data_IF_542164292273
#
_entry.id   IF_542164292273
#
_cell.length_a   1.000
_cell.length_b   1.000
_cell.length_c   1.000
_cell.angle_alpha   90.00
_cell.angle_beta   90.00
_cell.angle_gamma   90.00
#
_symmetry.space_group_name_H-M   'P 1'
#
loop_
_entity.id
_entity.type
_entity.pdbx_description
1 polymer ?
#
# COMPACT_ATOMS: atom_id res chain seq x y z
N UNK A 1 -15.75 41.64 -26.89
CA UNK A 1 -15.69 42.95 -26.80
C UNK A 1 -14.19 43.19 -26.35
N UNK A 2 -13.10 44.27 -26.70
CA UNK A 2 -11.66 44.50 -26.34
C UNK A 2 -11.95 45.42 -25.22
N UNK A 3 -10.57 45.25 -24.68
CA UNK A 3 -9.68 45.87 -24.17
C UNK A 3 -8.43 45.79 -23.84
N UNK A 4 -7.39 46.30 -24.69
CA UNK A 4 -6.18 46.04 -24.18
C UNK A 4 -5.63 47.44 -23.08
N UNK A 5 -4.97 46.91 -22.31
CA UNK A 5 -3.70 47.97 -22.11
C UNK A 5 -2.27 47.34 -20.85
N UNK A 6 -1.61 47.79 -22.13
CA UNK A 6 -0.43 48.43 -22.15
C UNK A 6 0.85 48.42 -20.62
N UNK A 7 1.55 47.84 -20.77
CA UNK A 7 3.27 48.43 -20.74
C UNK A 7 3.65 49.29 -19.79
N UNK A 8 4.58 48.87 -18.95
CA UNK A 8 5.80 50.26 -18.26
C UNK A 8 6.80 49.30 -17.80
N UNK A 9 7.89 48.98 -18.89
CA UNK A 9 8.92 48.69 -18.58
C UNK A 9 10.16 49.81 -17.10
N UNK A 10 9.83 48.94 -16.29
CA UNK A 10 11.45 49.80 -15.27
C UNK A 10 12.42 48.98 -16.08
N UNK A 11 13.13 49.35 -16.37
CA UNK A 11 14.38 49.04 -16.20
C UNK A 11 15.39 49.57 -14.71
N UNK A 12 15.77 47.96 -13.88
CA UNK A 12 16.56 48.45 -12.73
C UNK A 12 18.07 47.73 -12.85
N UNK A 13 18.52 48.29 -13.27
CA UNK A 13 20.50 48.10 -13.45
C UNK A 13 20.54 46.91 -12.52
N UNK A 14 20.65 46.26 -12.32
CA UNK A 14 21.27 44.82 -11.27
C UNK A 14 22.43 44.57 -11.62
N UNK A 15 23.50 45.91 -10.75
CA UNK A 15 25.02 45.24 -10.95
C UNK A 15 25.02 44.27 -10.28
N UNK A 16 25.05 42.88 -11.40
CA UNK A 16 26.04 41.81 -10.79
C UNK A 16 27.19 41.66 -10.59
N UNK A 17 27.19 41.88 -8.93
CA UNK A 17 28.78 41.84 -8.77
C UNK A 17 29.07 39.85 -8.62
N UNK A 18 30.00 40.12 -9.77
CA UNK A 18 30.47 38.84 -9.97
C UNK A 18 31.52 38.26 -8.59
N UNK A 19 31.13 37.54 -7.42
CA UNK A 19 31.13 36.55 -6.40
C UNK A 19 32.23 35.69 -6.98
N UNK A 20 33.55 35.62 -7.42
CA UNK A 20 33.95 34.80 -8.30
C UNK A 20 33.89 33.37 -6.69
N UNK A 21 33.68 32.40 -7.30
CA UNK A 21 33.61 31.34 -5.91
C UNK A 21 34.84 31.54 -5.44
N UNK A 22 35.13 31.46 -3.86
CA UNK A 22 36.30 30.98 -3.27
C UNK A 22 36.53 30.22 -3.71
N UNK A 23 37.77 29.49 -4.41
CA UNK A 23 38.07 27.98 -4.78
C UNK A 23 38.12 27.54 -3.27
N UNK A 24 36.98 26.75 -3.39
CA UNK A 24 36.91 25.58 -1.89
C UNK A 24 37.95 24.42 -2.06
N UNK A 25 38.41 24.51 -0.76
CA UNK A 25 39.83 23.72 -1.07
C UNK A 25 39.37 22.02 -1.59
N UNK A 26 39.92 21.72 -2.91
CA UNK A 26 39.37 20.40 -2.98
C UNK A 26 40.13 19.49 -3.49
N UNK A 27 40.06 18.05 -3.12
CA UNK A 27 40.90 16.89 -3.95
C UNK A 27 40.52 16.36 -4.93
N UNK A 28 41.42 16.21 -5.48
CA UNK A 28 40.80 15.49 -7.07
C UNK A 28 41.49 13.91 -6.95
N UNK A 29 40.89 13.01 -6.74
CA UNK A 29 41.66 11.77 -6.86
C UNK A 29 41.38 11.33 -8.56
N UNK A 30 42.68 10.86 -9.08
CA UNK A 30 42.78 9.78 -10.63
C UNK A 30 43.21 9.23 -11.00
N UNK A 31 43.26 8.28 -11.84
CA UNK A 31 44.18 7.18 -12.35
C UNK A 31 43.69 6.08 -11.57
N UNK A 32 44.15 4.44 -11.61
CA UNK A 32 44.01 3.60 -11.76
C UNK A 32 43.33 2.44 -13.09
N UNK A 33 42.89 1.66 -12.53
CA UNK A 33 41.81 1.23 -14.07
C UNK A 33 40.82 1.30 -13.82
N UNK A 34 40.36 2.80 -14.87
CA UNK A 34 39.04 3.01 -14.53
C UNK A 34 39.25 4.52 -13.70
N UNK A 35 38.08 4.91 -13.96
CA UNK A 35 37.67 6.37 -12.67
C UNK A 35 37.43 6.37 -11.21
N UNK A 36 38.54 7.01 -10.55
CA UNK A 36 38.15 6.85 -9.05
C UNK A 36 36.72 7.11 -8.94
N UNK A 37 35.96 6.22 -8.12
CA UNK A 37 34.49 6.26 -7.22
C UNK A 37 34.50 7.07 -6.36
N UNK A 38 33.71 8.20 -6.08
CA UNK A 38 33.67 8.62 -4.70
C UNK A 38 32.13 7.63 -4.06
N UNK A 39 32.64 7.07 -3.10
CA UNK A 39 31.79 6.16 -2.61
C UNK A 39 30.95 6.62 -1.29
N UNK A 40 31.56 7.16 -0.57
CA UNK A 40 31.15 7.96 0.88
C UNK A 40 32.16 8.91 0.73
N UNK A 41 30.89 10.48 1.18
CA UNK A 41 31.29 11.38 1.91
C UNK A 41 30.83 11.56 3.45
N UNK A 42 31.75 11.86 4.33
CA UNK A 42 31.24 12.23 5.59
C UNK A 42 31.62 13.34 5.78
N UNK A 43 30.34 14.50 6.02
CA UNK A 43 30.47 15.83 6.08
C UNK A 43 30.92 16.20 7.35
N UNK A 44 30.48 15.62 8.61
CA UNK A 44 31.31 15.91 9.83
C UNK A 44 32.37 15.73 10.27
N UNK A 45 33.40 14.85 9.35
CA UNK A 45 34.48 14.23 9.58
C UNK A 45 35.38 14.97 8.52
N UNK A 46 35.09 15.65 7.50
CA UNK A 46 35.20 16.14 6.14
C UNK A 46 36.18 15.11 5.07
N UNK A 47 35.67 14.14 5.36
CA UNK A 47 36.52 12.88 4.80
C UNK A 47 35.73 11.98 3.40
N UNK A 48 35.93 12.50 2.33
CA UNK A 48 35.76 11.42 1.47
C UNK A 48 36.69 10.07 1.11
N UNK A 49 36.15 9.06 0.92
CA UNK A 49 36.44 7.96 0.51
C UNK A 49 36.01 7.75 -0.64
N UNK A 50 37.43 7.36 -1.42
CA UNK A 50 37.23 7.03 -2.67
C UNK A 50 37.55 5.39 -3.16
N UNK A 51 37.33 4.40 -3.82
CA UNK A 51 37.35 2.99 -4.23
C UNK A 51 37.96 3.25 -5.53
N UNK A 52 39.07 2.99 -5.82
CA UNK A 52 40.07 3.04 -6.81
C UNK A 52 40.23 1.41 -7.48
N UNK A 53 40.38 0.78 -8.67
CA UNK A 53 40.39 -0.29 -9.21
C UNK A 53 42.50 -0.45 -9.53
N UNK A 54 42.71 -0.73 -8.45
CA UNK A 54 44.27 -0.77 -8.76
C UNK A 54 44.98 0.57 -8.21
N UNK A 55 46.12 0.54 -7.45
CA UNK A 55 46.76 1.93 -7.02
C UNK A 55 47.81 2.51 -7.99
N UNK A 56 48.17 1.65 -9.07
CA UNK A 56 49.24 1.92 -9.74
C UNK A 56 48.43 3.38 -10.81
N UNK A 57 49.43 4.65 -10.28
CA UNK A 57 48.74 5.26 -11.63
C UNK A 57 48.18 6.39 -10.82
N UNK A 58 47.10 5.94 -9.74
CA UNK A 58 46.60 6.80 -8.92
C UNK A 58 47.56 7.94 -8.52
N UNK A 59 46.86 9.46 -8.80
CA UNK A 59 47.23 10.57 -8.08
C UNK A 59 46.28 11.38 -6.97
N UNK A 60 47.05 11.76 -6.12
CA UNK A 60 45.47 12.90 -5.13
C UNK A 60 46.31 14.24 -5.28
N UNK A 61 45.27 15.24 -5.69
CA UNK A 61 45.81 16.30 -5.94
C UNK A 61 44.90 17.57 -5.05
N UNK A 62 45.54 18.22 -4.91
CA UNK A 62 44.67 19.42 -3.58
C UNK A 62 45.43 20.49 -3.94
N UNK A 63 44.40 21.63 -4.21
CA UNK A 63 44.76 23.24 -4.54
C UNK A 63 43.78 24.25 -3.31
N UNK A 64 44.86 24.72 -3.32
CA UNK A 64 43.89 25.85 -1.85
C UNK A 64 44.45 27.37 -2.51
N UNK A 65 44.84 27.90 -1.55
CA UNK A 65 45.21 29.64 -1.95
C UNK A 65 47.10 29.46 -1.34
N UNK A 66 47.25 28.63 -0.68
CA UNK A 66 48.60 28.66 -0.20
C UNK A 66 49.76 27.57 -1.74
N UNK A 67 50.81 27.99 -1.86
CA UNK A 67 52.16 27.36 -2.62
C UNK A 67 53.12 26.99 -1.98
N UNK A 68 52.68 26.61 -0.94
CA UNK A 68 53.28 25.35 0.06
C UNK A 68 52.42 24.61 0.98
N UNK A 69 52.36 23.27 -0.09
CA UNK A 69 50.95 21.89 0.88
C UNK A 69 52.80 20.67 1.60
N UNK A 70 51.96 20.66 2.99
CA UNK A 70 52.61 19.43 3.67
C UNK A 70 51.77 18.48 3.36
N UNK A 71 51.91 17.32 3.11
CA UNK A 71 51.19 16.02 2.74
C UNK A 71 51.42 15.03 4.05
N UNK A 72 50.26 14.53 4.37
CA UNK A 72 51.01 13.45 5.55
C UNK A 72 49.33 12.18 4.96
N UNK A 73 50.25 10.94 5.37
CA UNK A 73 49.02 9.84 5.39
C UNK A 73 49.11 8.87 6.55
N UNK A 74 47.78 8.57 7.06
CA UNK A 74 47.62 7.81 8.17
C UNK A 74 46.71 6.28 7.77
N UNK A 75 47.00 5.75 8.66
CA UNK A 75 46.28 4.46 8.55
C UNK A 75 45.27 4.33 9.50
N UNK A 76 45.08 5.08 10.77
CA UNK A 76 44.39 4.69 11.89
C UNK A 76 44.10 6.43 12.26
N UNK A 77 44.71 7.21 12.51
CA UNK A 77 44.28 8.50 13.00
C UNK A 77 45.37 10.05 12.93
N UNK A 78 45.18 10.51 12.37
CA UNK A 78 45.70 11.90 11.73
C UNK A 78 46.69 12.08 13.56
N UNK A 79 46.89 11.91 14.62
CA UNK A 79 48.10 12.57 14.83
C UNK A 79 48.70 11.17 15.14
N UNK A 80 48.84 10.14 14.30
CA UNK A 80 49.80 9.26 13.91
C UNK A 80 50.61 9.32 12.43
N UNK A 81 49.72 10.24 11.70
CA UNK A 81 50.00 10.33 10.23
C UNK A 81 51.56 11.06 10.34
N UNK A 82 52.24 10.25 9.09
CA UNK A 82 53.52 10.21 8.31
C UNK A 82 53.74 11.06 7.20
N UNK A 83 54.83 12.69 7.66
CA UNK A 83 55.16 13.23 6.31
C UNK A 83 55.20 12.70 5.03
N UNK A 84 54.98 13.28 3.90
CA UNK A 84 54.90 12.44 3.06
C UNK A 84 55.36 13.55 1.52
N UNK A 85 55.71 13.74 0.53
CA UNK A 85 56.51 14.10 -0.75
C UNK A 85 55.40 14.11 -1.61
N UNK A 86 55.27 15.77 -2.06
CA UNK A 86 54.64 16.15 -3.15
C UNK A 86 55.33 16.86 -4.43
N UNK A 87 54.78 16.73 -5.75
CA UNK A 87 55.09 17.58 -6.06
C UNK A 87 54.25 18.84 -6.39
N UNK A 88 54.82 20.08 -6.08
CA UNK A 88 54.09 21.85 -5.68
C UNK A 88 54.48 22.08 -7.56
N UNK A 89 53.12 23.00 -7.60
CA UNK A 89 53.05 23.54 -8.67
C UNK A 89 51.88 24.58 -8.85
N UNK A 90 52.65 25.95 -8.32
CA UNK A 90 51.73 27.13 -7.35
C UNK A 90 50.81 26.59 -6.70
N UNK A 91 49.35 26.43 -6.58
CA UNK A 91 48.81 26.51 -5.62
C UNK A 91 48.20 25.30 -5.55
N UNK A 92 48.70 24.10 -6.63
CA UNK A 92 48.16 22.66 -6.57
C UNK A 92 49.24 22.12 -6.16
N UNK A 93 49.12 20.86 -5.31
CA UNK A 93 50.42 20.13 -5.04
C UNK A 93 49.85 18.58 -5.38
N UNK A 94 50.41 17.56 -5.77
CA UNK A 94 49.95 16.59 -6.08
C UNK A 94 50.69 15.36 -5.48
N UNK A 95 50.07 14.56 -5.03
CA UNK A 95 51.29 13.22 -4.35
C UNK A 95 50.41 11.59 -5.54
N UNK A 96 51.57 10.75 -5.61
CA UNK A 96 52.00 9.52 -6.34
C UNK A 96 52.13 8.76 -5.00
N UNK A 97 52.22 7.56 -5.79
CA UNK A 97 52.80 6.27 -4.43
C UNK A 97 51.20 6.10 -3.71
N UNK A 98 50.22 6.08 -4.01
CA UNK A 98 48.95 5.74 -2.80
C UNK A 98 48.84 4.29 -2.60
N UNK A 99 48.43 4.06 -1.64
CA UNK A 99 48.19 2.61 -1.05
C UNK A 99 46.91 2.72 -0.78
N UNK A 100 46.72 1.09 -0.55
CA UNK A 100 45.30 0.52 -0.35
C UNK A 100 45.08 0.58 1.31
N UNK A 101 43.70 1.66 1.65
CA UNK A 101 43.44 1.43 3.40
C UNK A 101 44.89 2.33 4.15
N UNK A 102 44.58 3.70 3.42
CA UNK A 102 45.23 4.90 4.05
C UNK A 102 44.63 5.73 3.83
N UNK A 103 44.35 7.04 4.74
CA UNK A 103 44.03 8.44 4.75
C UNK A 103 44.78 9.13 4.12
N UNK A 104 44.49 10.59 3.23
CA UNK A 104 45.72 11.55 2.80
C UNK A 104 44.91 12.92 3.56
N UNK A 105 45.87 13.46 3.53
CA UNK A 105 45.39 15.07 3.97
C UNK A 105 46.45 15.71 3.22
N UNK A 106 46.28 16.87 3.67
CA UNK A 106 47.40 18.54 3.93
C UNK A 106 46.85 19.27 4.48
N UNK A 107 47.68 19.63 5.77
CA UNK A 107 47.93 20.38 7.05
C UNK A 107 47.62 21.99 6.68
N UNK A 108 46.33 22.33 6.67
CA UNK A 108 45.99 23.74 6.59
C UNK A 108 45.06 24.17 8.21
N UNK A 109 46.10 24.21 9.17
CA UNK A 109 45.67 24.98 10.51
C UNK A 109 44.25 23.20 10.61
N UNK A 110 43.68 24.09 11.42
CA UNK A 110 42.72 23.00 12.22
C UNK A 110 41.35 22.35 11.57
N UNK A 111 41.46 22.79 10.12
CA UNK A 111 40.03 22.80 9.78
C UNK A 111 40.60 21.61 8.37
N UNK A 112 41.62 20.92 8.45
CA UNK A 112 42.33 19.79 7.61
C UNK A 112 40.71 18.77 6.53
N UNK A 113 41.08 18.88 5.26
CA UNK A 113 39.84 17.69 4.96
C UNK A 113 40.50 16.18 4.59
N UNK A 114 39.95 15.67 4.61
CA UNK A 114 40.78 14.05 4.31
C UNK A 114 39.81 13.41 3.40
N UNK A 115 40.99 12.28 2.61
CA UNK A 115 40.69 11.39 1.54
C UNK A 115 41.17 10.13 1.93
N UNK A 116 40.56 9.00 1.86
CA UNK A 116 40.66 8.01 2.34
C UNK A 116 40.67 7.21 0.99
N UNK A 117 41.71 6.20 0.94
CA UNK A 117 41.30 5.48 -0.74
C UNK A 117 41.49 3.92 -0.05
N UNK A 118 40.65 3.38 -0.84
CA UNK A 118 40.46 1.68 -0.77
C UNK A 118 40.71 1.28 -2.58
N UNK A 119 41.73 0.25 -2.50
CA UNK A 119 41.30 -0.49 -3.52
C UNK A 119 40.72 -1.76 -3.75
N UNK A 120 39.67 -1.58 -4.96
CA UNK A 120 39.32 -2.72 -5.00
C UNK A 120 39.25 -3.88 -5.63
N UNK A 121 40.80 -3.99 -6.44
CA UNK A 121 41.38 -4.71 -7.02
C UNK A 121 42.10 -5.77 -6.09
N UNK A 122 42.13 -5.09 -4.92
CA UNK A 122 42.40 -6.42 -3.57
C UNK A 122 41.59 -6.52 -2.96
N UNK A 123 40.31 -6.39 -3.07
CA UNK A 123 39.19 -6.80 -2.04
C UNK A 123 37.89 -6.94 -3.07
N UNK A 124 38.18 -7.46 -4.05
CA UNK A 124 36.68 -7.42 -5.57
C UNK A 124 35.92 -8.54 -4.50
N UNK A 125 34.83 -8.47 -5.25
CA UNK A 125 33.43 -9.52 -4.92
C UNK A 125 33.78 -10.57 -6.20
N UNK A 126 33.90 -11.62 -5.55
CA UNK A 126 33.94 -12.92 -6.36
C UNK A 126 32.93 -14.15 -5.79
N UNK A 127 31.58 -14.58 -6.97
CA UNK A 127 30.93 -15.89 -6.69
C UNK A 127 31.22 -16.88 -7.74
N UNK A 128 31.24 -17.90 -7.37
CA UNK A 128 30.70 -18.93 -8.47
C UNK A 128 29.50 -19.99 -8.28
N UNK A 129 29.28 -19.51 -6.85
CA UNK A 129 28.19 -20.82 -6.63
C UNK A 129 26.94 -19.70 -6.21
N UNK A 130 26.14 -20.37 -6.44
CA UNK A 130 24.77 -19.33 -5.24
C UNK A 130 23.44 -20.74 -5.76
N UNK A 131 22.89 -20.18 -4.01
CA UNK A 131 22.31 -21.46 -3.92
C UNK A 131 21.12 -20.88 -3.03
N UNK A 132 19.84 -21.30 -2.22
CA UNK A 132 19.14 -20.87 -1.45
C UNK A 132 19.28 -21.89 0.12
N UNK A 133 19.53 -21.11 0.80
CA UNK A 133 19.95 -21.82 2.01
C UNK A 133 18.83 -22.80 2.68
N UNK A 134 19.21 -23.48 2.96
CA UNK A 134 18.42 -24.56 4.03
C UNK A 134 17.23 -24.06 5.41
N UNK A 135 18.29 -23.02 5.62
CA UNK A 135 18.15 -21.74 6.91
C UNK A 135 16.92 -20.80 6.62
N UNK A 136 16.06 -20.84 5.53
CA UNK A 136 15.46 -20.28 4.84
C UNK A 136 14.21 -20.20 5.22
N UNK A 137 13.24 -19.66 6.08
CA UNK A 137 11.74 -19.53 6.18
C UNK A 137 11.36 -19.77 5.04
N UNK A 138 10.78 -20.65 4.40
CA UNK A 138 9.91 -20.66 3.09
C UNK A 138 8.43 -19.60 2.85
N UNK A 139 8.55 -19.59 4.20
CA UNK A 139 6.61 -19.40 4.33
C UNK A 139 7.05 -17.17 4.40
N UNK A 140 8.23 -17.24 4.66
CA UNK A 140 8.26 -15.39 4.81
C UNK A 140 9.63 -14.96 3.61
N UNK A 141 10.12 -16.16 3.02
CA UNK A 141 11.10 -15.80 1.97
C UNK A 141 12.31 -16.11 2.41
N UNK A 142 13.05 -16.20 1.66
CA UNK A 142 14.73 -17.39 1.68
C UNK A 142 15.77 -16.17 1.76
N UNK A 143 16.89 -17.03 1.57
CA UNK A 143 18.05 -16.58 2.33
C UNK A 143 19.29 -16.99 1.61
N UNK A 144 19.97 -16.32 0.59
CA UNK A 144 20.97 -16.91 -0.36
C UNK A 144 21.80 -17.39 0.48
N UNK A 145 22.87 -17.93 -0.59
CA UNK A 145 24.25 -18.99 0.35
C UNK A 145 24.61 -19.53 -0.94
N UNK A 146 25.96 -19.51 -1.01
CA UNK A 146 26.86 -19.61 -1.69
C UNK A 146 28.74 -19.65 -1.54
N UNK A 147 28.81 -19.84 -2.41
CA UNK A 147 30.65 -20.13 -2.63
C UNK A 147 30.77 -19.01 -3.27
N UNK A 148 31.36 -17.91 -2.21
CA UNK A 148 31.56 -16.57 -2.33
C UNK A 148 32.98 -16.13 -1.47
N UNK A 149 34.25 -14.91 -2.48
CA UNK A 149 34.78 -13.92 -1.44
C UNK A 149 34.26 -12.70 -1.34
N UNK A 150 34.62 -11.98 -0.20
CA UNK A 150 33.70 -10.97 -0.02
C UNK A 150 34.54 -9.93 1.39
N UNK A 151 35.40 -9.37 0.99
CA UNK A 151 36.02 -8.76 2.06
C UNK A 151 35.90 -7.47 2.69
N UNK A 152 35.41 -6.86 3.69
CA UNK A 152 34.97 -6.05 4.58
C UNK A 152 35.37 -4.87 4.17
N UNK A 153 35.28 -3.60 3.06
CA UNK A 153 35.61 -2.46 3.19
C UNK A 153 35.61 -1.29 4.15
N UNK A 154 36.89 -1.07 4.52
CA UNK A 154 37.00 -0.33 5.95
C UNK A 154 37.30 1.08 5.88
N UNK A 155 37.22 2.01 6.15
CA UNK A 155 38.25 3.35 6.30
C UNK A 155 38.12 3.98 7.66
N UNK A 156 39.01 4.42 8.24
CA UNK A 156 39.39 4.90 9.72
C UNK A 156 38.79 6.75 9.62
N UNK A 157 37.89 6.90 10.96
CA UNK A 157 37.76 8.09 11.28
C UNK A 157 39.00 8.82 11.34
N UNK A 158 39.29 9.64 10.93
CA UNK A 158 41.15 10.67 10.79
C UNK A 158 40.91 11.08 12.43
N UNK A 159 39.93 11.26 12.65
CA UNK A 159 40.17 11.59 14.42
C UNK A 159 39.93 10.73 15.80
N UNK A 160 39.22 9.45 15.69
CA UNK A 160 38.99 8.67 16.74
C UNK A 160 39.88 7.06 16.12
N UNK A 161 40.17 7.28 14.97
CA UNK A 161 40.67 5.93 14.21
C UNK A 161 39.85 4.79 14.90
N UNK A 162 38.56 4.93 15.33
CA UNK A 162 37.44 4.23 14.80
C UNK A 162 37.38 3.56 13.14
N UNK A 163 37.35 2.53 13.07
CA UNK A 163 36.98 1.77 11.80
C UNK A 163 35.69 1.79 11.56
N UNK A 164 35.10 2.45 10.24
CA UNK A 164 33.66 2.27 10.23
C UNK A 164 33.91 1.37 8.73
N UNK A 165 32.99 0.86 8.34
CA UNK A 165 32.78 -0.15 7.28
C UNK A 165 32.14 0.81 5.99
N UNK A 166 32.59 0.86 4.99
CA UNK A 166 31.92 1.10 3.76
C UNK A 166 31.09 -0.27 3.24
N UNK A 167 29.49 -0.02 3.27
CA UNK A 167 28.91 -0.96 2.69
C UNK A 167 28.80 -1.15 0.94
N UNK A 168 28.95 -2.57 0.58
CA UNK A 168 28.77 -3.10 -0.50
C UNK A 168 27.21 -3.28 -1.06
N UNK A 169 26.44 -2.91 -2.77
CA UNK A 169 25.56 -3.26 -2.61
C UNK A 169 25.28 -3.54 -3.76
N UNK A 170 24.33 -4.96 -3.41
CA UNK A 170 24.02 -5.88 -4.53
C UNK A 170 22.30 -5.82 -4.86
N UNK A 171 21.58 -6.29 -6.26
CA UNK A 171 20.88 -6.70 -6.68
C UNK A 171 20.38 -8.32 -6.37
N UNK A 172 19.34 -8.66 -5.97
CA UNK A 172 18.90 -9.52 -6.56
C UNK A 172 17.41 -9.53 -6.98
N UNK A 173 17.64 -10.52 -8.49
CA UNK A 173 16.61 -10.55 -9.50
C UNK A 173 15.81 -11.59 -9.51
N UNK A 174 14.33 -11.74 -9.48
CA UNK A 174 13.21 -13.04 -9.27
C UNK A 174 12.22 -12.69 -9.41
N UNK A 175 11.90 -13.61 -10.23
CA UNK A 175 10.40 -13.51 -10.46
C UNK A 175 9.12 -13.44 -9.71
N UNK A 176 7.97 -12.97 -9.31
CA UNK A 176 7.01 -13.07 -7.78
C UNK A 176 5.78 -12.66 -8.81
N UNK A 177 4.81 -12.90 -7.70
CA UNK A 177 3.38 -11.98 -8.55
C UNK A 177 3.08 -10.96 -7.78
N UNK A 178 2.08 -9.85 -8.31
CA UNK A 178 1.84 -8.73 -7.82
C UNK A 178 0.45 -8.94 -8.10
N UNK A 179 -0.63 -8.32 -7.22
CA UNK A 179 -2.28 -8.30 -6.99
C UNK A 179 -2.50 -7.26 -7.95
N UNK A 180 -3.45 -7.43 -9.07
CA UNK A 180 -4.22 -6.33 -9.86
C UNK A 180 -5.95 -6.47 -9.54
N UNK A 181 -5.96 -4.65 -8.72
CA UNK A 181 -7.06 -4.77 -8.07
C UNK A 181 -8.04 -4.54 -9.07
N UNK A 182 -8.22 -4.55 -9.86
CA UNK A 182 -8.86 -3.85 -11.02
C UNK A 182 -9.50 -5.18 -11.93
N UNK A 183 -8.66 -6.05 -12.09
CA UNK A 183 -8.42 -7.38 -12.98
C UNK A 183 -8.97 -8.67 -11.95
N UNK A 184 -8.77 -8.38 -10.60
CA UNK A 184 -8.45 -9.42 -9.80
C UNK A 184 -8.15 -10.98 -10.00
N UNK A 185 -6.83 -10.70 -10.44
CA UNK A 185 -5.80 -11.53 -10.99
C UNK A 185 -4.16 -10.93 -9.85
N UNK A 186 -3.55 -12.29 -10.18
CA UNK A 186 -2.09 -11.99 -9.67
C UNK A 186 -1.54 -12.14 -10.99
N UNK A 187 -0.47 -11.24 -11.20
CA UNK A 187 0.14 -10.93 -12.50
C UNK A 187 1.88 -11.51 -12.20
N UNK A 188 2.59 -11.83 -13.13
CA UNK A 188 3.74 -12.38 -12.74
C UNK A 188 4.80 -11.26 -13.45
N UNK A 189 5.75 -10.93 -12.00
CA UNK A 189 6.10 -9.80 -12.78
C UNK A 189 8.02 -10.10 -12.11
N UNK A 190 8.78 -9.43 -12.77
CA UNK A 190 10.58 -9.59 -12.86
C UNK A 190 10.37 -8.44 -11.09
N UNK A 191 11.18 -8.68 -10.50
CA UNK A 191 11.30 -8.20 -9.10
C UNK A 191 12.87 -7.90 -8.62
N UNK A 192 13.26 -7.04 -8.45
CA UNK A 192 14.65 -6.40 -8.20
C UNK A 192 14.44 -5.95 -6.68
N UNK A 193 15.67 -6.42 -6.17
CA UNK A 193 15.60 -6.39 -4.51
C UNK A 193 17.12 -5.65 -4.38
N UNK A 194 17.14 -4.53 -3.68
CA UNK A 194 18.62 -4.22 -3.10
C UNK A 194 18.83 -4.61 -2.01
N UNK A 195 19.98 -5.22 -2.00
CA UNK A 195 20.69 -5.77 -0.80
C UNK A 195 21.74 -4.80 -0.41
N UNK A 196 22.31 -3.79 0.74
CA UNK A 196 22.98 -3.18 1.71
C UNK A 196 23.86 -4.00 2.65
N UNK A 197 25.25 -4.30 2.54
CA UNK A 197 26.04 -5.07 3.08
C UNK A 197 26.40 -6.58 2.76
N UNK A 198 26.24 -7.38 3.58
CA UNK A 198 26.31 -8.84 3.22
C UNK A 198 24.93 -9.74 2.75
N UNK A 199 24.58 -9.60 1.33
CA UNK A 199 23.59 -10.20 0.52
C UNK A 199 23.22 -11.76 1.37
N UNK A 200 24.31 -12.26 1.92
CA UNK A 200 24.04 -13.49 1.83
C UNK A 200 23.48 -13.70 3.74
N UNK A 201 22.79 -12.97 4.33
CA UNK A 201 22.36 -12.77 5.40
C UNK A 201 21.34 -11.78 5.99
N UNK A 202 20.63 -11.68 4.35
CA UNK A 202 19.12 -10.67 4.43
C UNK A 202 18.25 -11.68 3.98
N UNK A 203 17.06 -11.48 4.45
CA UNK A 203 15.86 -12.31 3.48
C UNK A 203 15.66 -11.30 2.58
N UNK A 204 15.40 -12.31 1.51
CA UNK A 204 14.84 -12.10 0.01
C UNK A 204 13.12 -12.52 0.29
N UNK A 205 12.35 -10.98 0.46
CA UNK A 205 10.83 -11.75 0.62
C UNK A 205 10.43 -11.63 -0.70
N UNK A 206 8.51 -11.51 -0.10
CA UNK A 206 7.87 -11.80 -1.10
C UNK A 206 7.79 -12.38 -2.31
N UNK A 207 8.57 -13.94 -2.10
CA UNK A 207 8.70 -15.30 -3.01
C UNK A 207 7.02 -15.62 -3.20
N UNK A 208 6.49 -15.60 -4.47
CA UNK A 208 4.76 -16.13 -4.63
C UNK A 208 5.08 -17.25 -5.84
N UNK A 209 5.92 -17.35 -6.69
CA UNK A 209 6.08 -17.46 -7.77
C UNK A 209 7.59 -18.47 -7.64
N UNK A 210 6.97 -19.81 -8.33
CA UNK A 210 8.47 -20.36 -8.72
C UNK A 210 9.38 -19.81 -9.18
N UNK A 211 11.17 -19.60 -9.03
CA UNK A 211 11.81 -18.65 -9.72
C UNK A 211 13.08 -18.97 -9.33
N UNK A 212 14.02 -18.66 -10.20
CA UNK A 212 15.33 -18.59 -10.02
C UNK A 212 15.85 -17.44 -9.36
N UNK A 213 16.84 -16.89 -8.49
CA UNK A 213 17.31 -16.10 -7.97
C UNK A 213 18.73 -15.40 -8.46
N UNK A 214 18.97 -14.68 -8.97
CA UNK A 214 20.22 -14.12 -9.71
C UNK A 214 20.55 -13.10 -8.62
N UNK A 215 22.08 -12.76 -7.92
CA UNK A 215 22.68 -11.91 -7.55
C UNK A 215 23.43 -11.53 -8.57
N UNK A 216 23.25 -10.15 -8.52
CA UNK A 216 24.61 -8.79 -9.22
C UNK A 216 25.10 -8.12 -7.93
N UNK A 217 26.03 -8.04 -8.27
CA UNK A 217 27.15 -6.93 -7.27
C UNK A 217 28.41 -7.18 -7.58
N UNK A 218 29.08 -6.66 -6.90
CA UNK A 218 28.68 -4.96 -6.45
C UNK A 218 28.60 -3.93 -6.92
N UNK A 219 28.30 -2.86 -6.30
CA UNK A 219 28.54 -1.43 -7.15
C UNK A 219 29.58 -0.69 -7.79
N UNK A 220 30.70 -1.61 -6.81
CA UNK A 220 32.20 -1.17 -7.41
C UNK A 220 32.47 -1.73 -8.55
N UNK A 221 31.88 -2.98 -8.31
CA UNK A 221 32.65 -4.26 -9.86
C UNK A 221 31.44 -3.92 -10.97
N UNK A 222 30.44 -2.96 -10.86
CA UNK A 222 29.85 -2.37 -11.68
C UNK A 222 30.24 -1.26 -12.05
N UNK A 223 31.30 -0.22 -11.16
CA UNK A 223 31.48 0.64 -11.98
C UNK A 223 32.77 0.09 -12.59
N UNK A 224 33.42 -0.30 -12.02
CA UNK A 224 34.80 -0.82 -13.01
C UNK A 224 34.78 -1.78 -13.96
N UNK A 225 33.23 -1.93 -14.37
CA UNK A 225 33.27 -3.06 -15.20
C UNK A 225 33.09 -4.68 -14.93
N UNK A 226 33.33 -4.62 -13.71
CA UNK A 226 33.88 -5.99 -13.49
C UNK A 226 32.64 -7.07 -12.77
N UNK A 227 31.67 -6.86 -13.15
CA UNK A 227 30.14 -7.00 -12.28
C UNK A 227 30.12 -8.91 -12.41
N UNK A 228 30.24 -9.01 -11.29
CA UNK A 228 29.87 -10.79 -10.78
C UNK A 228 28.17 -10.54 -11.30
N UNK A 229 27.69 -11.89 -11.12
CA UNK A 229 26.68 -12.81 -11.42
C UNK A 229 26.61 -13.88 -11.34
N UNK A 230 25.44 -14.45 -10.19
CA UNK A 230 25.56 -15.50 -10.27
C UNK A 230 24.04 -16.18 -9.93
N UNK A 231 23.45 -17.33 -10.40
CA UNK A 231 22.22 -17.61 -10.45
C UNK A 231 22.12 -18.93 -9.53
N UNK A 232 20.74 -19.39 -8.76
CA UNK A 232 20.40 -20.15 -7.89
C UNK A 232 19.99 -21.50 -9.41
N UNK A 233 19.83 -22.46 -8.76
CA UNK A 233 18.73 -23.69 -9.19
C UNK A 233 17.45 -23.28 -9.12
N UNK A 234 16.34 -24.20 -9.85
CA UNK A 234 14.84 -23.59 -9.62
C UNK A 234 14.78 -23.67 -8.56
N UNK A 235 13.82 -22.70 -7.86
CA UNK A 235 13.24 -23.01 -6.21
C UNK A 235 11.73 -22.43 -6.58
N UNK A 236 11.45 -23.65 -5.67
CA UNK A 236 9.52 -24.28 -5.84
C UNK A 236 9.42 -23.05 -4.34
N UNK A 237 7.82 -22.03 -4.78
CA UNK A 237 7.67 -21.15 -3.86
C UNK A 237 6.57 -21.68 -2.63
N UNK A 238 6.80 -21.72 -1.81
CA UNK A 238 6.04 -21.99 -0.42
C UNK A 238 4.97 -21.16 0.21
N UNK A 239 5.36 -19.89 -0.11
CA UNK A 239 4.93 -18.48 0.48
C UNK A 239 3.53 -18.58 0.11
N UNK A 240 2.48 -18.04 0.57
CA UNK A 240 0.77 -17.85 0.16
C UNK A 240 0.70 -16.44 0.35
N UNK A 241 0.26 -15.87 -1.41
CA UNK A 241 0.24 -14.37 -1.69
C UNK A 241 -1.54 -14.38 -0.94
N UNK A 242 -2.17 -14.04 -0.04
CA UNK A 242 -4.03 -13.79 -0.34
C UNK A 242 -4.18 -12.76 -0.17
N UNK A 243 -5.46 -12.78 -0.99
CA UNK A 243 -6.76 -11.84 -1.68
C UNK A 243 -7.48 -11.79 -1.20
N UNK A 244 -8.94 -11.11 -0.65
CA UNK A 244 -10.08 -11.32 -0.79
C UNK A 244 -11.00 -10.32 -1.20
N UNK A 245 -12.55 -10.89 -1.26
CA UNK A 245 -13.26 -9.37 -1.60
C UNK A 245 -14.69 -10.10 -1.20
N UNK A 246 -15.60 -9.31 -1.20
CA UNK A 246 -16.85 -9.43 -0.67
C UNK A 246 -17.78 -8.60 -1.49
N UNK A 247 -19.02 -9.66 -1.85
CA UNK A 247 -19.88 -9.16 -2.40
C UNK A 247 -21.56 -9.04 -1.40
N UNK A 248 -21.91 -8.26 -1.35
CA UNK A 248 -23.41 -8.09 -0.46
C UNK A 248 -25.21 -7.88 -1.38
N UNK A 249 -25.70 -9.32 -1.17
CA UNK A 249 -26.81 -9.41 -2.09
C UNK A 249 -27.55 -8.35 -1.47
N UNK A 250 -28.03 -7.34 -1.41
CA UNK A 250 -29.35 -6.54 -1.25
C UNK A 250 -30.36 -6.76 -1.92
N UNK A 251 -31.45 -7.10 -1.22
CA UNK A 251 -32.89 -7.21 -1.43
C UNK A 251 -32.98 -5.60 -2.17
N UNK A 252 -33.64 -5.55 -3.61
CA UNK A 252 -33.75 -3.76 -4.06
C UNK A 252 -34.63 -2.72 -3.57
N UNK A 253 -34.71 -2.80 -1.79
CA UNK A 253 -36.30 -2.26 -1.71
C UNK A 253 -35.90 -2.04 0.06
N UNK A 254 -34.71 -1.85 0.58
CA UNK A 254 -34.79 -1.19 1.23
C UNK A 254 -34.81 0.49 1.81
N UNK A 255 -35.49 0.16 2.34
CA UNK A 255 -36.67 1.60 2.96
C UNK A 255 -35.87 1.89 4.29
N UNK A 256 -34.44 2.40 3.79
CA UNK A 256 -33.44 2.69 5.23
C UNK A 256 -33.45 3.92 5.48
N UNK A 257 -34.40 4.41 6.26
CA UNK A 257 -33.98 5.90 6.83
C UNK A 257 -33.32 6.07 8.02
N UNK A 258 -32.41 5.19 8.02
CA UNK A 258 -31.62 5.01 9.67
C UNK A 258 -30.07 4.90 9.24
N UNK A 259 -28.92 5.99 9.32
CA UNK A 259 -27.94 6.22 9.37
C UNK A 259 -26.49 4.95 9.42
N UNK A 260 -26.90 4.29 10.05
CA UNK A 260 -26.73 3.22 10.06
C UNK A 260 -25.77 2.10 8.98
N UNK A 261 -24.65 2.13 9.24
CA UNK A 261 -23.80 1.04 7.89
C UNK A 261 -23.99 -0.53 8.17
N UNK A 262 -24.63 -0.94 9.51
CA UNK A 262 -25.00 -2.42 9.49
C UNK A 262 -25.84 -2.63 8.91
N UNK A 263 -25.89 -4.21 8.17
CA UNK A 263 -26.45 -4.86 7.20
C UNK A 263 -28.10 -5.57 7.91
N UNK A 264 -29.02 -5.57 6.99
CA UNK A 264 -30.37 -6.17 7.79
C UNK A 264 -30.38 -7.56 7.42
N UNK A 265 -30.81 -8.32 8.43
CA UNK A 265 -31.35 -9.57 8.27
C UNK A 265 -32.50 -9.65 7.75
N UNK A 266 -32.56 -10.79 6.49
CA UNK A 266 -31.50 -11.97 6.47
C UNK A 266 -30.82 -11.01 5.58
N UNK A 267 -29.48 -11.60 5.46
CA UNK A 267 -28.83 -10.87 4.34
C UNK A 267 -27.57 -11.90 3.93
N UNK A 268 -27.31 -12.06 2.62
CA UNK A 268 -26.70 -13.18 1.53
C UNK A 268 -25.45 -12.15 1.06
N UNK A 269 -24.55 -12.69 1.78
CA UNK A 269 -23.07 -12.26 1.61
C UNK A 269 -22.22 -13.49 0.77
N UNK A 270 -21.65 -12.70 -0.54
CA UNK A 270 -20.41 -14.24 -1.18
C UNK A 270 -18.66 -12.95 -0.76
N UNK A 271 -18.12 -14.26 -0.40
CA UNK A 271 -16.76 -14.10 0.18
C UNK A 271 -16.16 -14.68 -0.94
N UNK A 272 -15.04 -14.12 -1.35
CA UNK A 272 -14.31 -14.65 -2.49
C UNK A 272 -12.91 -14.39 -1.91
N UNK A 273 -12.04 -15.63 -1.87
CA UNK A 273 -10.36 -15.72 -1.79
C UNK A 273 -10.15 -15.84 -2.95
N UNK A 274 -8.31 -14.92 -3.37
CA UNK A 274 -8.04 -15.38 -4.35
C UNK A 274 -6.46 -15.42 -3.72
N UNK A 275 -5.68 -16.47 -4.28
CA UNK A 275 -4.66 -16.42 -3.72
C UNK A 275 -3.35 -17.27 -4.92
N UNK A 276 -2.17 -17.87 -4.60
CA UNK A 276 -1.34 -17.81 -5.83
C UNK A 276 -1.69 -18.86 -6.21
N UNK A 277 -1.58 -19.46 -7.33
CA UNK A 277 -1.54 -20.97 -8.03
C UNK A 277 -0.28 -21.70 -8.39
N UNK A 278 0.42 -22.43 -8.55
CA UNK A 278 -0.28 -23.66 -7.71
C UNK A 278 -0.11 -23.37 -6.37
N UNK A 279 0.72 -22.88 -5.44
CA UNK A 279 0.91 -22.76 -3.98
C UNK A 279 0.04 -23.00 -3.36
N UNK A 280 -1.19 -21.80 -3.55
CA UNK A 280 -2.06 -22.36 -2.78
C UNK A 280 -3.11 -23.46 -2.65
N UNK A 281 -3.27 -24.66 -2.09
CA UNK A 281 -4.08 -25.86 -2.19
C UNK A 281 -5.25 -25.93 -1.36
N UNK A 282 -4.81 -25.66 -0.39
CA UNK A 282 -6.31 -25.88 1.00
C UNK A 282 -6.66 -24.30 1.46
N UNK A 283 -8.17 -24.06 1.14
CA UNK A 283 -8.81 -22.97 0.95
C UNK A 283 -9.91 -23.49 2.70
N UNK A 284 -9.88 -22.83 3.74
CA UNK A 284 -10.86 -23.08 4.45
C UNK A 284 -11.71 -21.54 5.20
N UNK A 285 -12.63 -21.61 4.82
CA UNK A 285 -13.74 -20.20 5.08
C UNK A 285 -14.09 -20.66 7.05
N UNK A 286 -14.17 -19.84 7.78
CA UNK A 286 -14.76 -19.88 9.24
C UNK A 286 -15.58 -18.64 9.02
N UNK A 287 -16.96 -19.16 9.87
CA UNK A 287 -17.80 -18.15 9.84
C UNK A 287 -18.13 -18.65 11.29
N UNK A 288 -18.24 -17.55 11.97
CA UNK A 288 -18.65 -17.47 13.71
C UNK A 288 -19.12 -15.76 14.47
N UNK A 289 -19.68 -16.07 14.83
CA UNK A 289 -19.87 -14.76 15.89
C UNK A 289 -18.90 -14.53 16.83
N UNK A 290 -18.16 -12.96 16.23
CA UNK A 290 -16.93 -12.55 16.74
C UNK A 290 -16.37 -12.58 18.40
N UNK A 291 -17.69 -12.38 19.59
CA UNK A 291 -17.37 -12.87 20.52
C UNK A 291 -17.28 -14.23 20.88
N UNK A 292 -17.33 -15.47 19.90
CA UNK A 292 -17.39 -16.98 19.84
C UNK A 292 -15.93 -17.32 19.69
N UNK A 293 -15.54 -16.44 18.97
CA UNK A 293 -14.58 -16.93 18.17
C UNK A 293 -14.43 -18.20 17.17
N UNK A 294 -13.33 -18.15 16.41
CA UNK A 294 -13.13 -18.97 15.50
C UNK A 294 -13.67 -20.69 15.57
N UNK A 295 -12.95 -21.32 16.96
CA UNK A 295 -13.12 -22.33 17.67
C UNK A 295 -14.88 -22.80 17.41
N UNK A 296 -15.19 -22.04 17.56
CA UNK A 296 -16.84 -21.95 17.42
C UNK A 296 -17.61 -21.57 16.64
N UNK A 297 -16.89 -21.82 15.33
CA UNK A 297 -17.34 -21.59 13.57
C UNK A 297 -18.81 -22.10 13.57
N UNK A 298 -19.64 -21.35 13.30
CA UNK A 298 -20.98 -21.74 13.19
C UNK A 298 -21.08 -22.70 11.94
N UNK A 299 -20.73 -22.71 10.35
CA UNK A 299 -19.96 -23.30 9.27
C UNK A 299 -18.33 -23.09 8.94
N UNK A 300 -17.64 -24.17 8.58
CA UNK A 300 -16.56 -24.21 7.52
C UNK A 300 -17.11 -24.93 6.17
N UNK A 301 -16.60 -23.81 5.45
CA UNK A 301 -16.03 -24.08 3.75
C UNK A 301 -14.73 -24.54 3.16
N UNK A 302 -14.87 -25.02 2.01
CA UNK A 302 -13.56 -25.29 1.94
C UNK A 302 -13.72 -24.60 0.23
N UNK A 303 -14.18 -23.97 -0.17
CA UNK A 303 -14.08 -23.56 -1.46
C UNK A 303 -13.63 -22.21 -1.74
N UNK A 304 -12.99 -21.83 -2.65
CA UNK A 304 -12.68 -20.52 -3.16
C UNK A 304 -13.06 -19.10 -2.83
N UNK A 305 -14.86 -19.64 -3.34
CA UNK A 305 -15.82 -18.96 -3.29
C UNK A 305 -17.16 -19.62 -2.52
N UNK A 306 -17.74 -18.65 -1.48
CA UNK A 306 -18.44 -18.84 -1.02
C UNK A 306 -19.24 -18.13 -0.62
N UNK A 307 -21.14 -18.55 -0.17
CA UNK A 307 -22.02 -17.62 0.28
C UNK A 307 -22.63 -18.35 1.91
N UNK A 308 -22.91 -17.11 2.16
CA UNK A 308 -23.79 -17.53 3.39
C UNK A 308 -25.09 -16.15 3.25
N UNK A 309 -25.52 -16.64 4.15
CA UNK A 309 -26.78 -15.90 4.70
C UNK A 309 -26.81 -15.47 6.37
N UNK A 310 -26.90 -14.47 6.38
CA UNK A 310 -26.86 -13.88 8.21
C UNK A 310 -28.19 -14.21 8.51
N UNK A 311 -28.87 -14.81 8.80
CA UNK A 311 -30.36 -14.72 9.14
C UNK A 311 -30.82 -13.89 10.97
N UNK A 312 -29.65 -13.69 11.90
CA UNK A 312 -29.51 -13.30 13.11
C UNK A 312 -29.17 -11.80 13.36
N UNK A 313 -29.25 -10.83 13.85
CA UNK A 313 -28.80 -9.84 14.16
C UNK A 313 -27.26 -10.29 15.04
N UNK A 314 -26.70 -9.32 14.91
CA UNK A 314 -24.83 -9.54 15.47
C UNK A 314 -23.51 -9.13 15.24
N UNK A 315 -22.15 -9.63 15.82
CA UNK A 315 -21.52 -9.22 15.17
C UNK A 315 -20.64 -10.53 14.80
N UNK A 316 -20.63 -10.45 13.20
CA UNK A 316 -19.71 -12.20 12.79
C UNK A 316 -18.24 -11.62 12.14
N UNK A 317 -17.88 -12.40 11.96
CA UNK A 317 -16.53 -12.50 11.34
C UNK A 317 -16.01 -13.86 10.23
N UNK A 318 -15.98 -13.49 9.36
CA UNK A 318 -15.92 -14.47 8.54
C UNK A 318 -14.35 -14.42 7.79
N UNK A 319 -13.40 -15.69 8.06
CA UNK A 319 -12.33 -15.69 7.89
C UNK A 319 -11.89 -16.83 7.25
N UNK A 320 -11.21 -16.09 6.19
CA UNK A 320 -10.75 -17.29 5.01
C UNK A 320 -8.92 -17.56 5.49
N UNK A 321 -8.47 -19.10 6.16
CA UNK A 321 -7.18 -19.34 5.88
C UNK A 321 -6.97 -19.87 4.58
N UNK A 322 -6.00 -19.69 3.75
CA UNK A 322 -5.36 -20.48 2.53
C UNK A 322 -3.76 -20.92 2.77
N UNK A 323 -3.69 -22.24 2.93
CA UNK A 323 -2.53 -23.24 3.06
C UNK A 323 -1.92 -23.53 1.50
N UNK A 324 -0.16 -23.73 1.91
CA UNK A 324 0.23 -24.97 1.11
C UNK A 324 -0.38 -25.96 1.09
N UNK A 325 0.21 -27.05 0.28
CA UNK A 325 -0.15 -28.55 0.35
C UNK A 325 -0.08 -29.04 1.61
N UNK A 326 1.17 -28.27 2.45
CA UNK A 326 1.56 -29.41 3.61
C UNK A 326 1.14 -28.94 4.59
N UNK A 327 0.76 -27.39 4.19
CA UNK A 327 0.16 -26.91 5.64
C UNK A 327 1.10 -26.04 6.33
N UNK A 328 2.22 -26.38 5.71
CA UNK A 328 3.30 -25.26 7.18
C UNK A 328 2.93 -23.91 6.94
N UNK A 329 2.80 -23.71 5.03
CA UNK A 329 2.78 -22.29 4.87
C UNK A 329 1.08 -21.78 5.06
N UNK A 330 0.93 -20.83 6.04
CA UNK A 330 -0.66 -19.86 5.72
C UNK A 330 -1.08 -18.56 5.51
N UNK A 331 -1.74 -18.03 5.17
CA UNK A 331 -2.12 -17.07 4.92
C UNK A 331 -3.53 -16.86 5.38
N UNK A 332 -4.15 -15.62 6.28
CA UNK A 332 -5.69 -15.47 6.49
C UNK A 332 -6.15 -14.31 6.27
N UNK A 333 -7.37 -14.26 6.15
CA UNK A 333 -8.03 -12.80 5.40
C UNK A 333 -9.27 -12.86 6.69
N UNK A 334 -9.74 -11.69 7.78
CA UNK A 334 -10.88 -11.64 8.21
C UNK A 334 -11.57 -10.85 7.79
N UNK A 335 -13.01 -10.75 7.41
CA UNK A 335 -13.71 -9.72 7.21
C UNK A 335 -15.11 -9.61 8.69
N UNK A 336 -15.36 -8.07 9.08
CA UNK A 336 -16.23 -7.93 10.28
C UNK A 336 -17.40 -7.69 9.67
N UNK A 337 -18.57 -8.51 9.91
CA UNK A 337 -19.50 -8.34 9.62
C UNK A 337 -20.86 -7.88 10.47
N UNK A 338 -21.19 -6.69 10.50
CA UNK A 338 -22.19 -5.98 11.85
C UNK A 338 -23.61 -5.99 10.85
N UNK A 339 -25.03 -7.21 11.44
CA UNK A 339 -26.18 -7.30 10.90
C UNK A 339 -26.48 -6.84 12.68
N UNK A 340 -27.55 -5.46 12.04
CA UNK A 340 -28.49 -4.73 13.09
C UNK A 340 -29.46 -5.29 13.27
N UNK A 341 -29.95 -4.86 14.74
CA UNK A 341 -31.18 -5.11 15.32
C UNK A 341 -32.10 -4.88 14.95
N UNK A 342 -32.81 -5.19 14.75
CA UNK A 342 -34.56 -5.27 14.67
C UNK A 342 -34.76 -3.74 14.52
N UNK A 343 -35.66 -2.92 13.92
CA UNK A 343 -36.18 -1.88 13.80
C UNK A 343 -37.30 -1.75 12.97
N UNK A 344 -38.32 -1.34 12.90
CA UNK A 344 -39.97 -1.06 12.40
C UNK A 344 -40.21 0.44 12.90
N UNK A 345 -40.08 1.44 11.42
CA UNK A 345 -40.79 2.69 12.16
C UNK A 345 -42.12 2.65 10.72
N UNK A 346 -43.37 3.80 11.69
CA UNK A 346 -44.35 3.87 10.40
C UNK A 346 -44.70 5.40 10.32
N UNK A 347 -44.42 5.78 8.72
CA UNK A 347 -44.82 7.12 8.62
C UNK A 347 -46.70 7.31 8.63
N UNK A 348 -46.96 8.38 9.31
CA UNK A 348 -48.74 8.72 9.47
C UNK A 348 -49.42 9.32 7.93
N UNK A 349 -48.55 9.65 7.49
CA UNK A 349 -49.20 10.20 5.75
C UNK A 349 -47.77 10.04 4.65
N UNK A 350 -48.88 10.08 3.24
CA UNK A 350 -48.20 9.52 2.17
C UNK A 350 -49.03 10.74 1.15
N UNK A 351 -48.54 10.79 0.03
CA UNK A 351 -49.07 11.53 -1.24
C UNK A 351 -49.14 11.00 -2.53
N UNK A 352 -49.92 9.67 -2.80
CA UNK A 352 -49.87 8.75 -4.03
C UNK A 352 -50.51 9.36 -4.99
N UNK A 353 -49.54 9.57 -6.31
CA UNK A 353 -49.60 10.08 -8.30
C UNK A 353 -49.68 11.26 -7.54
N UNK A 354 -49.01 12.42 -7.02
CA UNK A 354 -48.88 13.69 -6.46
C UNK A 354 -47.65 13.84 -7.17
N UNK A 355 -46.70 13.65 -6.87
CA UNK A 355 -45.04 14.14 -6.86
C UNK A 355 -44.60 12.06 -7.12
N UNK A 356 -44.09 11.96 -8.68
CA UNK A 356 -43.34 10.94 -8.99
C UNK A 356 -42.24 10.35 -8.32
N UNK A 357 -42.20 9.33 -7.51
CA UNK A 357 -41.32 9.12 -7.34
C UNK A 357 -40.73 9.38 -5.41
N UNK A 358 -41.36 10.26 -4.88
CA UNK A 358 -41.95 11.21 -3.39
C UNK A 358 -43.11 10.63 -2.95
N UNK A 359 -43.12 10.15 -1.42
CA UNK A 359 -44.19 9.80 -1.23
C UNK A 359 -44.82 9.35 -1.50
N UNK A 360 -45.09 8.23 -2.76
CA UNK A 360 -45.92 7.98 -3.62
C UNK A 360 -46.94 6.89 -3.20
N UNK A 361 -45.87 6.09 -1.86
CA UNK A 361 -46.19 4.85 -1.63
C UNK A 361 -46.40 5.07 -0.20
N UNK A 362 -47.09 4.45 0.63
CA UNK A 362 -46.91 4.24 2.29
C UNK A 362 -46.19 3.01 2.52
N UNK A 363 -44.88 3.38 2.93
CA UNK A 363 -43.58 2.50 3.04
C UNK A 363 -43.14 2.55 4.53
N UNK A 364 -43.16 1.42 5.30
CA UNK A 364 -42.13 1.58 6.29
C UNK A 364 -40.85 1.34 6.64
N UNK A 365 -40.26 2.00 7.24
CA UNK A 365 -39.14 1.80 7.76
C UNK A 365 -38.59 0.66 8.54
N UNK A 366 -37.39 -0.04 8.06
CA UNK A 366 -37.17 -1.08 8.50
C UNK A 366 -35.52 -1.66 8.82
N UNK A 367 -35.50 -2.32 9.48
CA UNK A 367 -34.34 -3.12 9.94
C UNK A 367 -34.55 -4.65 9.79
N UNK A 368 -33.48 -6.02 9.42
CA UNK A 368 -33.94 -7.30 9.96
C UNK A 368 -35.42 -7.84 10.72
N UNK A 369 -36.25 -7.43 9.76
CA UNK A 369 -37.25 -8.50 9.82
C UNK A 369 -37.35 -9.60 9.51
N UNK A 370 -37.58 -10.90 10.10
CA UNK A 370 -37.84 -12.00 9.32
C UNK A 370 -39.37 -12.44 9.11
N UNK A 371 -40.11 -11.36 9.67
CA UNK A 371 -41.70 -11.88 9.49
C UNK A 371 -42.71 -10.36 9.21
N UNK A 372 -43.11 -10.17 8.70
CA UNK A 372 -44.23 -9.01 8.57
C UNK A 372 -45.64 -9.07 7.92
N UNK A 373 -46.32 -8.46 8.42
CA UNK A 373 -47.49 -8.53 8.03
C UNK A 373 -48.32 -6.88 8.30
N UNK A 374 -48.82 -6.05 7.00
CA UNK A 374 -49.42 -5.22 7.49
C UNK A 374 -51.17 -4.77 6.30
N UNK A 375 -51.95 -4.44 7.37
CA UNK A 375 -53.29 -4.32 6.65
C UNK A 375 -53.68 -3.06 7.09
N UNK A 376 -54.36 -2.75 5.89
CA UNK A 376 -55.14 -0.90 5.62
C UNK A 376 -56.71 -1.39 5.87
N UNK A 377 -56.68 -0.20 6.44
CA UNK A 377 -58.48 -0.43 6.52
C UNK A 377 -59.10 1.13 6.31
N UNK A 378 -60.28 1.13 6.34
CA UNK A 378 -60.94 2.16 5.76
C UNK A 378 -61.76 2.75 7.36
N UNK A 379 -62.66 3.81 7.40
CA UNK A 379 -63.04 4.69 8.83
C UNK A 379 -64.24 3.31 8.95
N UNK A 380 -64.57 2.38 8.49
CA UNK A 380 -65.82 1.76 8.47
C UNK A 380 -65.09 0.28 8.83
N UNK A 381 -63.75 -0.09 8.88
CA UNK A 381 -63.34 -1.09 9.54
C UNK A 381 -62.97 -2.18 8.16
N UNK A 382 -63.84 -2.05 7.05
CA UNK A 382 -63.05 -2.49 5.94
C UNK A 382 -61.86 -2.75 5.12
N UNK A 383 -61.11 -3.70 5.16
CA UNK A 383 -59.90 -3.85 4.80
C UNK A 383 -59.45 -3.59 3.37
N UNK A 384 -58.86 -2.67 2.49
CA UNK A 384 -58.73 -2.13 1.72
C UNK A 384 -57.26 -3.06 1.33
N UNK A 385 -56.07 -2.73 1.52
CA UNK A 385 -54.82 -3.74 1.28
C UNK A 385 -54.21 -4.43 2.20
N UNK A 386 -53.61 -5.51 1.91
CA UNK A 386 -52.19 -6.63 2.70
C UNK A 386 -51.38 -7.09 1.96
N UNK A 387 -50.18 -6.59 2.47
CA UNK A 387 -48.89 -7.33 2.43
C UNK A 387 -47.94 -7.72 3.52
N UNK A 388 -47.08 -8.63 2.63
CA UNK A 388 -46.08 -9.51 3.94
C UNK A 388 -44.69 -9.01 3.74
N UNK A 389 -44.43 -8.53 2.27
CA UNK A 389 -42.96 -8.09 2.28
C UNK A 389 -43.09 -6.17 2.42
N UNK A 390 -41.90 -5.90 3.64
CA UNK A 390 -41.56 -5.01 4.17
C UNK A 390 -41.34 -3.87 3.20
N UNK A 391 -40.34 -4.87 2.23
CA UNK A 391 -39.30 -3.70 1.03
C UNK A 391 -40.55 -3.02 0.21
N UNK A 392 -42.04 -3.41 0.00
CA UNK A 392 -42.75 -3.14 -0.36
C UNK A 392 -44.17 -2.31 0.08
N UNK A 393 -44.57 -1.15 -0.14
CA UNK A 393 -45.39 -0.41 -0.05
C UNK A 393 -46.84 -0.22 -0.28
N UNK A 394 -47.70 0.03 -0.03
CA UNK A 394 -49.13 0.39 -0.64
C UNK A 394 -49.59 1.47 -1.74
N UNK A 395 -49.59 1.76 -2.58
CA UNK A 395 -49.40 2.40 -3.78
C UNK A 395 -50.76 3.46 -3.98
N UNK A 396 -51.60 3.36 -2.95
CA UNK A 396 -53.15 4.16 -2.50
C UNK A 396 -53.74 3.53 -3.28
N UNK A 397 -53.94 2.03 -3.83
CA UNK A 397 -54.93 1.83 -4.39
C UNK A 397 -55.84 1.13 -4.08
N UNK A 398 -56.71 0.76 -4.82
CA UNK A 398 -57.45 -0.74 -4.12
C UNK A 398 -58.40 -1.28 -5.84
N UNK A 399 -57.90 -2.25 -6.32
CA UNK A 399 -58.52 -2.60 -7.56
C UNK A 399 -57.89 -1.55 -8.69
N UNK A 400 -56.76 -1.29 -8.92
CA UNK A 400 -56.21 -0.07 -9.47
C UNK A 400 -56.77 0.85 -9.86
N UNK A 401 -57.74 1.78 -8.63
CA UNK A 401 -58.42 2.86 -8.66
C UNK A 401 -57.66 3.54 -7.47
N UNK A 402 -57.17 5.04 -7.62
CA UNK A 402 -57.03 5.34 -6.05
C UNK A 402 -57.51 5.62 -5.49
N UNK A 403 -57.70 5.63 -4.19
CA UNK A 403 -58.46 5.58 -2.68
C UNK A 403 -58.88 6.84 -2.38
N UNK A 404 -60.07 7.18 -1.90
CA UNK A 404 -60.32 8.72 -1.62
C UNK A 404 -59.35 9.69 -0.87
N UNK A 405 -58.68 10.63 -0.92
CA UNK A 405 -58.58 11.29 0.00
C UNK A 405 -59.05 11.16 1.47
N UNK A 406 -58.18 11.09 2.56
CA UNK A 406 -58.47 11.08 4.15
C UNK A 406 -57.94 10.08 4.80
N UNK A 407 -58.39 9.96 5.92
CA UNK A 407 -57.50 9.43 7.30
C UNK A 407 -58.35 7.48 6.97
N UNK A 408 -56.99 6.73 6.88
CA UNK A 408 -57.26 5.02 6.94
C UNK A 408 -56.18 4.80 8.02
N UNK A 409 -56.53 3.60 8.45
CA UNK A 409 -55.74 2.75 9.56
C UNK A 409 -55.20 1.71 9.19
N UNK A 410 -54.22 1.63 10.06
CA UNK A 410 -52.96 0.93 9.59
C UNK A 410 -52.89 -0.76 10.95
N UNK A 411 -52.50 -1.92 10.91
CA UNK A 411 -52.44 -2.88 11.59
C UNK A 411 -51.14 -3.57 11.20
N UNK A 412 -49.81 -3.75 12.20
CA UNK A 412 -48.80 -4.24 11.49
C UNK A 412 -48.39 -5.26 12.47
N UNK A 413 -48.07 -6.36 12.34
CA UNK A 413 -47.55 -7.70 13.06
C UNK A 413 -46.48 -7.71 12.54
N UNK A 414 -45.26 -7.82 13.06
CA UNK A 414 -43.86 -8.14 12.66
C UNK A 414 -42.97 -8.68 13.50
N UNK A 415 -41.98 -9.44 13.36
CA UNK A 415 -40.82 -10.25 14.34
C UNK A 415 -39.51 -9.96 13.38
N UNK A 416 -38.55 -9.63 14.36
CA UNK A 416 -37.26 -9.03 14.17
C UNK A 416 -36.76 -11.01 13.84
N UNK A 417 -35.21 -10.59 13.49
CA UNK A 417 -34.40 -11.32 14.00
C UNK A 417 -33.91 -11.74 15.28
N UNK A 418 -34.14 -10.47 16.25
CA UNK A 418 -33.67 -10.55 17.28
C UNK A 418 -34.60 -11.19 18.16
N UNK A 419 -36.03 -11.59 17.30
CA UNK A 419 -36.95 -12.27 18.68
C UNK A 419 -38.44 -11.33 18.82
N UNK A 420 -37.52 -9.65 18.29
CA UNK A 420 -39.00 -8.52 19.03
C UNK A 420 -39.68 -8.98 18.45
N UNK A 421 -41.29 -8.84 19.00
CA UNK A 421 -42.42 -8.73 17.97
C UNK A 421 -42.98 -7.38 18.33
N UNK A 422 -43.51 -6.97 17.18
CA UNK A 422 -44.03 -5.88 16.80
C UNK A 422 -45.25 -5.97 16.56
N UNK A 423 -46.20 -5.02 17.34
CA UNK A 423 -47.83 -5.15 17.66
C UNK A 423 -47.80 -3.30 17.13
N UNK A 424 -47.97 -3.11 16.04
CA UNK A 424 -48.14 -1.26 15.76
C UNK A 424 -49.64 -1.07 15.26
N UNK A 425 -49.78 -0.40 15.73
CA UNK A 425 -51.44 0.15 14.97
C UNK A 425 -52.24 1.99 14.97
N UNK A 426 -52.14 2.37 13.83
CA UNK A 426 -52.33 4.14 13.78
C UNK A 426 -52.96 4.16 12.70
N UNK A 427 -53.18 5.48 12.47
CA UNK A 427 -53.55 6.03 11.37
C UNK A 427 -52.61 6.44 10.23
N UNK A 428 -53.06 7.00 8.70
CA UNK A 428 -52.39 7.41 7.65
C UNK A 428 -53.27 8.04 7.30
N UNK A 429 -52.46 9.24 6.45
CA UNK A 429 -53.32 10.53 5.89
C UNK A 429 -52.74 10.51 4.58
N UNK A 430 -53.88 9.86 3.77
CA UNK A 430 -53.71 10.06 2.05
C UNK A 430 -54.21 11.33 1.48
N UNK A 431 -52.91 12.28 1.56
CA UNK A 431 -52.46 13.49 0.91
C UNK A 431 -52.73 13.57 -0.68
N UNK A 432 -53.94 14.01 -1.03
CA UNK A 432 -53.96 14.60 -2.77
C UNK A 432 -54.73 15.76 -2.81
N UNK A 433 -54.08 16.55 -3.71
CA UNK A 433 -54.70 17.67 -3.91
C UNK A 433 -56.26 17.46 -4.52
N UNK A 434 -57.57 18.21 -4.21
CA UNK A 434 -59.03 17.80 -4.61
C UNK A 434 -58.47 18.48 -6.19
N UNK A 435 -59.06 17.61 -7.01
CA UNK A 435 -59.53 18.40 -8.29
C UNK A 435 -60.24 19.22 -8.45
N UNK A 436 -60.18 20.51 -8.76
CA UNK A 436 -60.88 21.65 -8.90
C UNK A 436 -61.40 21.42 -10.01
N UNK A 437 -62.72 21.57 -9.94
CA UNK A 437 -64.22 21.38 -10.79
C UNK A 437 -63.67 22.47 -11.59
N UNK A 438 -63.21 22.33 -12.93
CA UNK A 438 -63.82 23.34 -14.03
C UNK A 438 -64.85 23.87 -13.78
N UNK A 439 -65.31 24.77 -13.42
CA UNK A 439 -66.55 25.55 -14.37
C UNK A 439 -66.65 25.72 -15.67
N UNK A 440 -66.87 24.64 -16.42
CA UNK A 440 -67.25 25.23 -17.96
C UNK A 440 -68.44 26.48 -17.70
N UNK A 441 -67.69 27.75 -18.04
CA UNK A 441 -68.91 28.87 -18.36
C UNK A 441 -69.00 28.50 -19.54
N UNK A 442 -70.50 28.43 -19.26
CA UNK A 442 -71.23 28.47 -20.58
C UNK A 442 -71.72 29.65 -21.20
N UNK A 443 -70.86 30.18 -22.27
CA UNK A 443 -71.03 31.60 -23.06
C UNK A 443 -71.79 31.21 -23.36
N UNK A 444 -73.37 31.76 -23.51
CA UNK A 444 -74.53 32.16 -24.57
C UNK A 444 -73.89 33.09 -25.25
N UNK A 445 -73.64 32.83 -26.47
CA UNK A 445 -73.47 33.78 -27.85
C UNK A 445 -75.18 33.98 -27.95
N UNK A 446 -75.64 35.59 -27.90
CA UNK A 446 -76.51 36.51 -28.53
C UNK A 446 -76.45 37.60 -29.43
N UNK A 447 -76.34 37.79 -30.65
CA UNK A 447 -76.23 38.38 -31.82
C UNK A 447 -74.86 39.29 -31.90
#
# INVERSE_FOLDING_TARGET
MKMKTLRKWCWLFFLLGMILPLSAEEYVVKGGQGEPMLAKEETALKLKVYVVNGTDGVTISYTSTSTEHQWYRYKTKRLEAEPISCQQQGTTSTITNIEDGYGYFVEEGPLSSYVWIIDYSKHPFEISNLAVSENSDSCSGVILTGDYKMDNLTYSDPTSGINRQLNRKFEVTYETLEWDEDSKVFNSIEKVKNLEGNPFQQLVDSVYADTNFTLTGDQFASHFGKMQSATTDYYEASSILLEADTTVFLDEAENMTTTSEALSAPVTIRFTAYANDPVASLYIWKIYKTEEGADNALIRFTEPEVEYTFSEYGKYTAEVEVSDRTGKCYNSYPFEIEVAESFLDVPNAFSPGTTPGVNDEFRVAYKSLVKFSCWIFNRWGQQIYHWTNPAVGWDGKKGGKYVTPGVYFYVIEAEGSDGIKYKKKGDINILRPKKERSYESSGSSEM
#
